data_IF_342887964864
#
_entry.id   IF_342887964864
#
_cell.length_a   1.000
_cell.length_b   1.000
_cell.length_c   1.000
_cell.angle_alpha   90.00
_cell.angle_beta   90.00
_cell.angle_gamma   90.00
#
_symmetry.space_group_name_H-M   'P 1'
#
loop_
_entity.id
_entity.type
_entity.pdbx_description
1 polymer ?
#
# COMPACT_ATOMS: atom_id res chain seq x y z
N UNK A 1 21.70 14.90 7.04
CA UNK A 1 21.86 13.80 7.01
C UNK A 1 20.02 13.58 7.43
N UNK A 2 20.13 14.18 8.60
CA UNK A 2 18.37 13.34 9.74
C UNK A 2 17.35 14.04 9.38
N UNK A 3 17.48 15.33 8.48
CA UNK A 3 16.85 16.29 7.93
C UNK A 3 15.84 15.50 6.51
N UNK A 4 16.94 14.99 5.92
CA UNK A 4 17.14 14.22 4.34
C UNK A 4 16.22 13.18 4.68
N UNK A 5 16.50 12.33 5.85
CA UNK A 5 15.88 11.11 6.20
C UNK A 5 14.77 10.75 6.87
N UNK A 6 14.28 11.87 8.22
CA UNK A 6 13.61 12.14 8.53
C UNK A 6 12.37 13.27 8.76
N UNK A 7 12.49 14.42 7.73
CA UNK A 7 11.61 14.87 8.24
C UNK A 7 11.31 15.38 6.40
N UNK A 8 12.03 15.16 5.05
CA UNK A 8 11.89 15.17 3.77
C UNK A 8 11.59 14.12 3.33
N UNK A 9 12.02 12.72 3.26
CA UNK A 9 11.48 11.71 2.98
C UNK A 9 11.82 10.31 3.70
N UNK A 10 10.74 10.17 4.79
CA UNK A 10 10.35 9.24 5.69
C UNK A 10 10.43 8.38 5.76
N UNK A 11 9.73 7.94 4.06
CA UNK A 11 9.80 6.64 3.53
C UNK A 11 10.61 5.77 2.40
N UNK A 12 11.22 6.56 2.34
CA UNK A 12 12.57 6.02 1.63
C UNK A 12 13.80 5.67 2.23
N UNK A 13 14.11 4.07 2.03
CA UNK A 13 15.50 3.79 2.27
C UNK A 13 16.92 4.32 1.76
N UNK A 14 17.59 4.60 2.62
CA UNK A 14 19.34 5.07 2.75
C UNK A 14 19.74 5.06 1.18
N UNK A 15 19.01 3.29 0.38
CA UNK A 15 19.83 3.45 -1.01
C UNK A 15 19.04 3.96 -1.89
N UNK A 16 17.43 4.18 -1.78
CA UNK A 16 16.84 4.86 -2.43
C UNK A 16 17.25 6.24 -2.53
N UNK A 17 17.62 6.52 -1.38
CA UNK A 17 17.88 8.16 -1.29
C UNK A 17 19.52 8.46 -2.07
N UNK A 18 20.21 7.32 -2.06
CA UNK A 18 21.78 7.24 -2.81
C UNK A 18 21.27 7.58 -4.21
N UNK A 19 20.30 6.58 -4.69
CA UNK A 19 20.65 6.22 -5.85
C UNK A 19 19.60 7.56 -7.08
N UNK A 20 18.92 8.23 -5.96
CA UNK A 20 17.91 10.00 -6.45
C UNK A 20 18.72 10.84 -6.70
N UNK A 21 19.91 11.01 -5.20
CA UNK A 21 21.08 11.86 -5.34
C UNK A 21 21.94 11.73 -6.48
N UNK A 22 22.63 10.93 -6.81
CA UNK A 22 23.33 10.82 -7.73
C UNK A 22 22.87 10.66 -9.19
N UNK A 23 21.46 10.19 -9.01
CA UNK A 23 21.09 10.70 -10.74
C UNK A 23 20.36 12.19 -10.38
N UNK A 24 20.57 13.30 -9.42
CA UNK A 24 20.18 14.54 -9.58
C UNK A 24 20.67 15.32 -10.56
N UNK A 25 20.12 15.97 -11.59
CA UNK A 25 20.59 16.58 -12.64
C UNK A 25 19.99 18.14 -12.94
N UNK A 26 20.56 19.80 -12.28
CA UNK A 26 20.40 20.74 -12.38
C UNK A 26 20.74 21.59 -13.35
N UNK A 27 19.56 21.63 -14.86
CA UNK A 27 20.03 22.76 -15.80
C UNK A 27 20.48 23.89 -15.38
N UNK A 28 19.84 24.36 -14.38
CA UNK A 28 19.74 25.78 -14.22
C UNK A 28 21.22 26.47 -13.45
N UNK A 29 21.76 25.57 -13.14
CA UNK A 29 22.77 25.96 -11.90
C UNK A 29 24.00 24.90 -12.53
N UNK A 30 23.89 24.16 -13.03
CA UNK A 30 24.69 23.11 -13.70
C UNK A 30 25.05 22.12 -12.84
N UNK A 31 24.61 21.78 -11.57
CA UNK A 31 24.89 20.74 -10.57
C UNK A 31 24.39 19.69 -10.76
N UNK A 32 24.99 18.73 -10.87
CA UNK A 32 25.14 17.49 -11.54
C UNK A 32 24.91 16.17 -10.89
N UNK A 33 25.29 16.50 -9.14
CA UNK A 33 25.01 15.80 -8.07
C UNK A 33 24.85 16.75 -7.08
N UNK A 34 24.61 16.09 -5.67
CA UNK A 34 24.26 16.71 -4.07
C UNK A 34 26.29 16.74 -4.00
N UNK A 35 26.42 16.83 -2.86
CA UNK A 35 27.75 17.46 -2.28
C UNK A 35 28.16 15.79 -2.04
N UNK A 36 29.85 16.01 -1.79
CA UNK A 36 30.76 14.83 -1.85
C UNK A 36 30.29 14.09 0.05
N UNK A 37 29.83 15.19 0.99
CA UNK A 37 30.05 15.24 2.20
C UNK A 37 28.48 13.95 2.27
N UNK A 38 27.34 14.24 1.24
CA UNK A 38 26.04 13.66 1.60
C UNK A 38 26.16 12.50 0.94
N UNK A 39 26.65 11.84 -0.39
CA UNK A 39 27.22 10.61 -0.66
C UNK A 39 27.97 10.18 0.25
N UNK A 40 28.78 10.67 0.56
CA UNK A 40 29.77 9.63 1.82
C UNK A 40 28.73 9.45 3.05
N UNK A 41 27.79 10.60 3.82
CA UNK A 41 27.25 10.10 4.88
C UNK A 41 26.62 9.26 4.42
N UNK A 42 25.36 8.92 3.31
CA UNK A 42 24.21 7.99 3.08
C UNK A 42 25.03 6.69 3.11
N UNK A 43 26.37 6.66 2.00
CA UNK A 43 27.21 5.60 1.80
C UNK A 43 26.95 4.87 2.93
N UNK A 44 27.95 5.43 4.45
CA UNK A 44 28.15 4.87 5.81
C UNK A 44 26.92 4.27 6.19
N UNK A 45 25.54 4.96 5.83
CA UNK A 45 24.62 4.27 6.51
C UNK A 45 24.18 3.65 5.85
N UNK A 46 24.28 3.23 4.93
CA UNK A 46 24.03 2.31 3.82
C UNK A 46 24.38 0.61 4.35
N UNK A 47 25.81 0.90 4.45
CA UNK A 47 26.45 -0.39 5.74
C UNK A 47 25.71 -0.70 6.27
N UNK A 48 25.70 0.10 7.25
CA UNK A 48 25.00 -0.40 8.91
C UNK A 48 23.85 -0.72 8.75
N UNK A 49 22.84 -0.36 7.67
CA UNK A 49 21.42 -0.91 7.06
C UNK A 49 21.28 -2.26 6.62
N UNK A 50 22.77 -3.04 5.95
CA UNK A 50 22.73 -3.84 5.31
C UNK A 50 22.48 -4.88 6.10
N UNK A 51 22.57 -4.78 7.33
CA UNK A 51 22.51 -5.78 8.42
C UNK A 51 21.27 -6.44 8.64
N UNK A 52 20.09 -5.75 7.84
CA UNK A 52 18.88 -5.99 8.07
C UNK A 52 18.51 -6.68 6.59
N UNK A 53 18.42 -8.19 6.84
CA UNK A 53 17.95 -8.69 5.37
C UNK A 53 16.51 -8.63 4.70
N UNK A 54 15.79 -7.60 5.17
CA UNK A 54 14.26 -7.22 4.39
C UNK A 54 14.36 -5.73 3.60
N UNK A 55 15.71 -5.49 3.72
CA UNK A 55 16.21 -3.90 2.63
C UNK A 55 17.01 -4.17 2.07
N UNK A 56 17.58 -5.08 0.98
CA UNK A 56 18.48 -4.82 0.54
C UNK A 56 17.86 -4.70 -0.71
N UNK A 57 16.68 -4.73 -1.33
CA UNK A 57 16.14 -4.05 -2.37
C UNK A 57 16.00 -2.31 -2.72
N UNK A 58 16.19 -1.59 -3.87
CA UNK A 58 15.97 -0.46 -3.68
C UNK A 58 14.82 -0.47 -4.39
N UNK A 59 14.14 -1.79 -5.29
CA UNK A 59 12.92 -1.25 -5.77
C UNK A 59 11.55 -1.32 -4.64
N UNK A 60 11.13 -0.95 -5.03
CA UNK A 60 9.53 -1.26 -5.05
C UNK A 60 8.38 -2.24 -4.90
N UNK A 61 8.32 -3.02 -4.44
CA UNK A 61 6.91 -4.28 -5.17
C UNK A 61 5.88 -3.14 -6.00
N UNK A 62 5.94 -4.30 -7.10
CA UNK A 62 5.42 -4.10 -7.83
C UNK A 62 3.20 -4.27 -7.94
N UNK A 63 3.35 -5.06 -6.59
CA UNK A 63 1.87 -4.96 -6.26
C UNK A 63 1.68 -3.72 -5.11
N UNK A 64 0.95 -3.38 -5.84
CA UNK A 64 0.14 -1.40 -5.57
C UNK A 64 -1.31 -1.97 -5.26
N UNK A 65 -1.35 -3.59 -4.75
CA UNK A 65 -2.80 -3.53 -4.25
C UNK A 65 -3.15 -2.60 -2.79
N UNK A 66 -4.29 -2.39 -2.55
CA UNK A 66 -4.35 -1.74 -1.38
C UNK A 66 -5.50 -2.60 -0.82
N UNK A 67 -4.91 -3.55 0.21
CA UNK A 67 -5.87 -4.67 1.27
C UNK A 67 -6.72 -4.01 1.83
N UNK A 68 -7.76 -3.96 1.38
CA UNK A 68 -9.17 -4.32 2.39
C UNK A 68 -9.64 -5.25 3.22
N UNK A 69 -10.14 -4.75 4.27
CA UNK A 69 -10.33 -5.65 5.52
C UNK A 69 -11.81 -5.94 5.56
N UNK A 70 -11.76 -6.81 6.13
CA UNK A 70 -13.51 -7.21 6.25
C UNK A 70 -14.56 -6.13 6.90
N UNK A 71 -13.60 -5.68 7.89
CA UNK A 71 -14.47 -4.22 8.47
C UNK A 71 -14.93 -2.92 6.99
N UNK A 72 -13.80 -3.16 6.49
CA UNK A 72 -13.70 -1.88 5.23
C UNK A 72 -14.91 -2.84 4.53
N UNK A 73 -15.56 -3.83 4.15
CA UNK A 73 -16.46 -4.11 3.94
C UNK A 73 -17.89 -3.83 4.32
N UNK A 74 -18.03 -4.35 5.33
CA UNK A 74 -18.98 -3.86 6.60
C UNK A 74 -19.61 -2.82 6.57
N UNK A 75 -18.48 -1.93 6.60
CA UNK A 75 -18.73 -0.33 6.59
C UNK A 75 -19.61 0.17 5.08
N UNK A 76 -19.43 -0.58 3.99
CA UNK A 76 -19.69 0.01 2.23
C UNK A 76 -20.98 -1.04 2.46
N UNK A 77 -21.64 -1.94 2.87
CA UNK A 77 -22.56 -2.66 2.83
C UNK A 77 -23.85 -2.17 3.12
N UNK A 78 -25.01 -1.79 2.38
CA UNK A 78 -26.12 -1.58 2.92
C UNK A 78 -26.89 -2.91 3.82
N UNK A 79 -27.23 -2.08 4.72
CA UNK A 79 -28.10 -3.11 5.68
C UNK A 79 -29.81 -2.99 4.94
N UNK A 80 -29.37 -4.58 4.97
CA UNK A 80 -30.80 -5.45 4.18
C UNK A 80 -31.97 -5.71 4.94
N UNK A 81 -32.85 -5.53 4.99
CA UNK A 81 -33.31 -6.58 5.90
C UNK A 81 -34.26 -7.66 5.13
N UNK A 82 -33.90 -8.88 5.59
CA UNK A 82 -34.22 -9.83 4.38
C UNK A 82 -35.42 -10.26 4.60
N UNK A 83 -36.69 -9.57 5.63
CA UNK A 83 -37.93 -9.95 4.98
C UNK A 83 -38.65 -8.06 4.15
N UNK A 84 -37.48 -7.54 3.48
CA UNK A 84 -38.31 -6.84 2.47
C UNK A 84 -38.15 -7.17 1.05
N UNK A 85 -37.67 -8.48 0.87
CA UNK A 85 -37.08 -9.00 -0.41
C UNK A 85 -37.94 -9.87 -1.20
N UNK A 86 -38.74 -9.26 -1.95
CA UNK A 86 -39.86 -10.23 -2.50
C UNK A 86 -39.12 -11.48 -3.30
N UNK A 87 -39.63 -12.92 -3.03
CA UNK A 87 -38.61 -13.83 -3.43
C UNK A 87 -39.29 -14.36 -5.02
N UNK A 88 -38.25 -14.41 -5.75
CA UNK A 88 -38.53 -14.36 -7.18
C UNK A 88 -38.88 -15.82 -7.67
N UNK A 89 -40.43 -15.15 -8.70
CA UNK A 89 -40.99 -16.14 -8.98
C UNK A 89 -40.53 -17.82 -9.32
N UNK A 90 -39.95 -17.70 -10.10
CA UNK A 90 -38.74 -18.94 -10.40
C UNK A 90 -38.99 -20.15 -8.83
N UNK A 91 -38.11 -19.21 -7.66
CA UNK A 91 -37.78 -19.76 -7.06
C UNK A 91 -39.08 -20.22 -6.19
N UNK A 92 -40.37 -19.50 -5.97
CA UNK A 92 -41.61 -19.31 -5.71
C UNK A 92 -42.18 -20.72 -6.18
N UNK A 93 -42.02 -20.80 -6.93
CA UNK A 93 -42.63 -22.33 -8.39
C UNK A 93 -42.33 -23.07 -8.15
N UNK A 94 -40.80 -23.05 -7.60
CA UNK A 94 -40.15 -24.50 -7.42
C UNK A 94 -40.61 -25.64 -6.23
N UNK A 95 -41.20 -26.40 -5.94
CA UNK A 95 -41.20 -26.80 -4.73
C UNK A 95 -40.69 -27.32 -4.02
N UNK A 96 -39.02 -27.75 -4.81
CA UNK A 96 -38.18 -27.96 -3.88
C UNK A 96 -37.10 -27.04 -3.36
N UNK A 97 -37.81 -26.02 -3.17
CA UNK A 97 -37.59 -24.57 -2.45
C UNK A 97 -38.46 -24.15 -1.16
N UNK A 98 -39.88 -25.12 -1.21
CA UNK A 98 -40.38 -24.78 -0.21
C UNK A 98 -40.28 -24.31 1.46
N UNK A 99 -38.66 -25.02 1.47
CA UNK A 99 -38.25 -24.65 3.11
C UNK A 99 -37.90 -23.26 2.88
N UNK A 100 -37.66 -22.63 2.09
CA UNK A 100 -37.40 -20.89 2.20
C UNK A 100 -38.58 -20.05 2.23
N UNK A 101 -40.08 -20.81 2.32
CA UNK A 101 -41.16 -19.72 2.59
C UNK A 101 -41.67 -19.92 3.99
N UNK A 102 -41.02 -20.72 4.67
CA UNK A 102 -40.96 -20.77 6.23
C UNK A 102 -40.60 -19.20 7.19
N UNK A 103 -41.07 -18.40 7.40
CA UNK A 103 -40.47 -17.30 8.18
C UNK A 103 -39.98 -17.69 9.55
N UNK A 104 -39.20 -18.44 10.33
CA UNK A 104 -38.75 -18.31 11.42
C UNK A 104 -39.60 -17.13 12.45
N UNK A 105 -40.31 -17.72 13.31
CA UNK A 105 -41.25 -17.34 14.47
C UNK A 105 -39.94 -16.32 15.61
#
# INVERSE_FOLDING_TARGET
MKEITNDLCPVLSIQQLARTSTMYWDDKYGTHTVSSEVISSMRIMMTEDSNNAVSSSFLLDDDSSIPFSVDDISKSMTEIEVTDVDMPPLIRENSGFSFLHQRKD
#
